data_IF_800073459665
#
_entry.id   IF_800073459665
#
_cell.length_a   1.000
_cell.length_b   1.000
_cell.length_c   1.000
_cell.angle_alpha   90.00
_cell.angle_beta   90.00
_cell.angle_gamma   90.00
#
_symmetry.space_group_name_H-M   'P 1'
#
loop_
_entity.id
_entity.type
_entity.pdbx_description
1 polymer ?
#
# COMPACT_ATOMS: atom_id res chain seq x y z
N UNK A 1 11.67 10.03 -16.28
CA UNK A 1 12.37 8.64 -16.18
C UNK A 1 11.34 7.57 -15.82
N UNK A 2 10.72 6.43 -16.46
CA UNK A 2 10.36 5.52 -16.44
C UNK A 2 10.50 4.67 -14.97
N UNK A 3 10.51 4.57 -13.81
CA UNK A 3 10.78 3.77 -12.80
C UNK A 3 10.11 2.60 -13.04
N UNK A 4 11.25 1.47 -13.51
CA UNK A 4 10.41 -0.19 -13.50
C UNK A 4 9.87 -0.31 -12.07
N UNK A 5 8.35 -0.47 -12.02
CA UNK A 5 7.86 -0.74 -10.92
C UNK A 5 8.34 -1.97 -10.26
N UNK A 6 9.21 -1.20 -9.09
CA UNK A 6 9.83 -1.98 -8.41
C UNK A 6 9.05 -3.63 -8.03
N UNK A 7 8.56 -4.36 -8.44
CA UNK A 7 8.46 -5.80 -7.66
C UNK A 7 8.33 -5.53 -6.34
N UNK A 8 6.66 -5.45 -5.54
CA UNK A 8 6.65 -5.31 -4.05
C UNK A 8 7.47 -6.88 -3.89
N UNK A 9 7.68 -7.04 -2.61
CA UNK A 9 7.96 -8.25 -1.51
C UNK A 9 6.62 -8.28 -1.45
N UNK A 10 6.38 -9.84 -0.84
CA UNK A 10 5.16 -10.08 -0.01
C UNK A 10 4.74 -9.58 1.01
N UNK A 11 5.90 -9.23 2.13
CA UNK A 11 5.69 -8.45 3.06
C UNK A 11 5.05 -6.85 2.92
N UNK A 12 5.79 -6.18 1.79
CA UNK A 12 5.43 -5.16 1.36
C UNK A 12 3.83 -4.75 0.83
N UNK A 13 3.64 -6.09 0.19
CA UNK A 13 2.18 -6.43 -0.30
C UNK A 13 1.34 -6.79 0.61
N UNK A 14 1.63 -7.20 1.76
CA UNK A 14 0.87 -7.67 2.90
C UNK A 14 0.49 -6.23 3.92
N UNK A 15 1.43 -5.58 3.99
CA UNK A 15 1.12 -4.20 4.64
C UNK A 15 0.72 -3.15 3.73
N UNK A 16 0.61 -3.24 2.34
CA UNK A 16 -0.63 -2.63 1.06
C UNK A 16 -1.88 -2.76 1.60
N UNK A 17 -1.81 -4.56 1.18
CA UNK A 17 -3.28 -5.21 1.81
C UNK A 17 -4.37 -4.43 3.07
N UNK A 18 -2.97 -4.54 4.22
CA UNK A 18 -3.72 -4.15 5.26
C UNK A 18 -4.22 -2.84 5.42
N UNK A 19 -3.69 -1.91 4.65
CA UNK A 19 -4.23 -0.51 4.72
C UNK A 19 -5.58 -0.42 3.75
N UNK A 20 -5.21 -1.01 2.47
CA UNK A 20 -6.45 -1.26 1.69
C UNK A 20 -7.89 -1.56 2.51
N UNK A 21 -7.68 -2.76 3.22
CA UNK A 21 -9.15 -3.50 3.88
C UNK A 21 -9.12 -3.04 5.23
N UNK A 22 -8.64 -2.31 5.85
CA UNK A 22 -8.54 -1.13 6.54
C UNK A 22 -10.17 -0.97 6.89
N UNK A 23 -11.46 -1.15 7.50
CA UNK A 23 -12.10 -0.05 7.27
C UNK A 23 -12.04 1.41 7.58
N UNK A 24 -12.97 2.36 7.49
CA UNK A 24 -12.87 3.58 7.65
C UNK A 24 -12.88 3.93 8.98
N UNK A 25 -14.00 3.26 9.73
CA UNK A 25 -13.92 3.33 11.28
C UNK A 25 -13.27 2.24 12.54
N UNK A 26 -12.30 1.51 11.59
CA UNK A 26 -11.12 0.70 12.34
C UNK A 26 -9.97 1.50 12.80
N UNK A 27 -8.94 0.98 14.06
CA UNK A 27 -8.04 1.37 13.94
C UNK A 27 -6.90 1.83 12.81
N UNK A 28 -6.32 2.31 13.12
CA UNK A 28 -5.52 2.73 11.65
C UNK A 28 -4.31 1.41 11.38
N UNK A 29 -3.98 0.68 10.40
CA UNK A 29 -3.24 -0.21 10.20
C UNK A 29 -1.61 -0.25 10.94
N UNK A 30 -1.26 -0.98 11.47
CA UNK A 30 0.22 -0.81 12.18
C UNK A 30 0.98 -1.51 11.02
N UNK A 31 1.73 -0.50 10.35
CA UNK A 31 2.63 -1.22 9.15
C UNK A 31 4.30 -0.66 9.79
N UNK A 32 4.70 -1.89 9.34
CA UNK A 32 6.54 -1.34 9.53
C UNK A 32 6.88 0.22 8.69
N UNK A 33 7.64 1.15 9.69
CA UNK A 33 7.97 2.25 8.75
C UNK A 33 8.70 2.33 7.77
N UNK A 34 9.32 1.23 7.77
CA UNK A 34 10.21 1.10 6.28
C UNK A 34 9.21 0.51 5.33
N UNK A 35 8.00 0.26 5.65
CA UNK A 35 7.28 0.09 4.19
C UNK A 35 6.15 0.70 4.33
N UNK A 36 5.91 1.55 5.00
CA UNK A 36 5.72 2.96 4.76
C UNK A 36 5.98 3.95 3.97
N UNK A 37 6.87 4.17 4.41
CA UNK A 37 8.11 4.86 3.81
C UNK A 37 8.14 4.96 2.15
N UNK A 38 8.72 3.73 1.83
CA UNK A 38 8.56 3.26 0.42
C UNK A 38 7.39 2.71 -0.44
N UNK A 39 5.94 2.36 0.15
CA UNK A 39 4.76 2.15 -0.32
C UNK A 39 4.00 3.72 -0.51
N UNK A 40 4.66 4.72 0.27
CA UNK A 40 4.66 6.55 -0.32
C UNK A 40 5.45 6.60 -1.42
N UNK A 41 6.52 6.45 -1.57
CA UNK A 41 7.35 6.63 -2.46
C UNK A 41 6.99 6.05 -3.70
N UNK A 42 6.29 4.95 -3.82
CA UNK A 42 5.87 4.29 -4.75
C UNK A 42 4.55 4.99 -5.06
N UNK A 43 4.01 5.76 -4.76
CA UNK A 43 2.71 6.15 -4.80
C UNK A 43 1.71 5.50 -4.59
N UNK A 44 1.82 4.30 -4.00
CA UNK A 44 0.82 3.36 -3.44
C UNK A 44 0.04 3.31 -2.72
N UNK A 45 0.42 4.57 -1.28
CA UNK A 45 -0.43 4.95 -0.46
C UNK A 45 0.07 6.60 0.08
N UNK A 46 -0.58 7.53 0.45
CA UNK A 46 -0.36 8.61 1.17
C UNK A 46 -1.40 9.01 1.98
N UNK A 47 -0.02 9.57 3.05
CA UNK A 47 -0.42 9.45 4.51
C UNK A 47 -1.82 11.01 4.34
N UNK A 48 -2.93 11.14 4.85
CA UNK A 48 -3.80 12.12 4.66
C UNK A 48 -4.39 12.06 6.11
N UNK A 49 -4.61 13.23 6.55
CA UNK A 49 -6.07 13.73 7.62
C UNK A 49 -4.99 12.81 9.00
N UNK A 50 -4.24 12.63 9.32
CA UNK A 50 -3.61 11.41 10.26
C UNK A 50 -3.09 10.17 9.87
N UNK A 51 -4.21 9.48 8.80
CA UNK A 51 -4.35 8.26 8.51
C UNK A 51 -3.81 7.89 7.10
N UNK A 52 -3.30 6.63 6.97
CA UNK A 52 -2.67 6.43 5.69
C UNK A 52 -3.72 5.68 4.94
N UNK A 53 -3.85 6.35 3.74
CA UNK A 53 -5.11 6.04 2.43
C UNK A 53 -4.79 5.84 1.39
N UNK A 54 -5.04 4.60 0.80
CA UNK A 54 -4.54 4.10 -0.63
C UNK A 54 -4.99 4.90 -1.32
N UNK A 55 -4.31 5.27 -2.61
CA UNK A 55 -4.20 5.81 -3.99
C UNK A 55 -5.01 4.64 -4.87
N UNK A 56 -5.19 5.17 -5.74
CA UNK A 56 -5.60 4.42 -7.13
C UNK A 56 -4.67 3.79 -7.71
N UNK A 57 -3.20 3.52 -7.77
CA UNK A 57 -2.54 2.74 -8.24
C UNK A 57 -2.36 2.04 -7.09
N UNK A 58 -1.74 2.23 -5.98
CA UNK A 58 -2.32 1.20 -4.88
C UNK A 58 -3.29 0.24 -4.75
N UNK A 59 -4.35 0.67 -4.97
CA UNK A 59 -5.64 -0.79 -5.32
C UNK A 59 -5.60 -1.59 -6.44
N UNK A 60 -4.65 -0.76 -7.70
CA UNK A 60 -4.86 -1.32 -9.15
C UNK A 60 -3.25 -2.86 -8.31
N UNK A 61 -2.82 -2.17 -7.68
CA UNK A 61 -1.69 -3.31 -7.38
C UNK A 61 -2.21 -4.57 -6.39
N UNK A 62 -3.13 -4.29 -5.54
CA UNK A 62 -3.85 -4.92 -4.96
C UNK A 62 -4.31 -6.00 -5.60
N UNK A 63 -5.16 -5.62 -6.32
CA UNK A 63 -5.77 -6.07 -7.46
C UNK A 63 -5.14 -7.59 -8.61
N UNK A 64 -4.19 -6.64 -8.65
CA UNK A 64 -3.15 -7.09 -10.03
C UNK A 64 -2.09 -8.58 -9.26
N UNK A 65 -1.93 -8.33 -7.78
CA UNK A 65 -1.00 -9.24 -6.90
C UNK A 65 -2.27 -10.63 -6.81
N UNK A 66 -3.50 -10.15 -6.46
CA UNK A 66 -4.38 -11.31 -6.15
C UNK A 66 -4.62 -11.72 -7.33
N UNK A 67 -4.32 -11.51 -8.44
CA UNK A 67 -4.72 -12.25 -10.11
C UNK A 67 -3.12 -13.24 -10.07
N UNK A 68 -2.48 -13.32 -9.23
CA UNK A 68 -0.92 -13.73 -9.65
C UNK A 68 -0.87 -14.63 -8.81
N UNK A 69 -1.73 -15.53 -7.79
CA UNK A 69 -2.13 -16.12 -7.47
C UNK A 69 -3.07 -17.34 -7.78
#
# INVERSE_FOLDING_TARGET
MTAKAKKLTHEEFASLFAVGHAAANSAAPAIPAKHRARLIALGYMVFLQGRLRMTTPGRIRIYAGQLDT
#
